data_IF_176634191721
#
_entry.id   IF_176634191721
#
_cell.length_a   1.000
_cell.length_b   1.000
_cell.length_c   1.000
_cell.angle_alpha   90.00
_cell.angle_beta   90.00
_cell.angle_gamma   90.00
#
_symmetry.space_group_name_H-M   'P 1'
#
loop_
_entity.id
_entity.type
_entity.pdbx_description
1 polymer ?
#
# COMPACT_ATOMS: atom_id res chain seq x y z
N UNK A 1 -37.06 -15.20 -21.56
CA UNK A 1 -35.97 -15.53 -20.89
C UNK A 1 -34.92 -15.83 -21.53
N UNK A 2 -33.49 -15.40 -21.28
CA UNK A 2 -32.39 -15.38 -22.35
C UNK A 2 -31.51 -15.48 -21.73
N UNK A 3 -30.30 -16.46 -21.59
CA UNK A 3 -29.20 -16.84 -20.44
C UNK A 3 -28.02 -16.15 -20.81
N UNK A 4 -27.72 -14.97 -21.40
CA UNK A 4 -26.52 -15.02 -21.44
C UNK A 4 -25.57 -14.00 -20.26
N UNK A 5 -25.04 -15.15 -19.88
CA UNK A 5 -24.43 -14.89 -18.69
C UNK A 5 -22.73 -13.74 -19.39
N UNK A 6 -22.54 -12.57 -18.71
CA UNK A 6 -21.32 -12.01 -19.47
C UNK A 6 -20.49 -12.63 -18.90
N UNK A 7 -19.58 -13.29 -19.48
CA UNK A 7 -17.93 -13.85 -19.44
C UNK A 7 -17.34 -12.91 -19.26
N UNK A 8 -16.73 -12.96 -17.68
CA UNK A 8 -15.66 -12.04 -17.11
C UNK A 8 -14.21 -11.92 -18.03
N UNK A 9 -14.11 -10.86 -18.19
CA UNK A 9 -12.62 -10.63 -18.86
C UNK A 9 -11.56 -11.26 -18.41
N UNK A 10 -10.74 -11.65 -19.09
CA UNK A 10 -9.19 -12.47 -18.90
C UNK A 10 -8.23 -11.47 -17.65
N UNK A 11 -8.32 -10.24 -17.66
CA UNK A 11 -7.99 -9.78 -16.45
C UNK A 11 -8.50 -9.31 -15.22
N UNK A 12 -9.91 -9.17 -15.72
CA UNK A 12 -10.93 -9.70 -14.22
C UNK A 12 -10.99 -10.50 -13.52
N UNK A 13 -10.29 -12.21 -14.31
CA UNK A 13 -10.38 -12.92 -13.16
C UNK A 13 -8.92 -12.91 -12.75
N UNK A 14 -8.18 -12.50 -13.40
CA UNK A 14 -6.77 -12.09 -12.72
C UNK A 14 -6.78 -11.25 -11.75
N UNK A 15 -7.20 -9.91 -11.66
CA UNK A 15 -7.84 -9.10 -10.61
C UNK A 15 -8.48 -9.83 -9.57
N UNK A 16 -9.04 -10.73 -9.60
CA UNK A 16 -10.23 -11.63 -8.44
C UNK A 16 -9.54 -12.63 -7.71
N UNK A 17 -8.34 -13.07 -8.65
CA UNK A 17 -7.76 -14.55 -7.86
C UNK A 17 -6.72 -13.55 -7.28
N UNK A 18 -5.86 -12.64 -7.53
CA UNK A 18 -5.17 -11.64 -6.97
C UNK A 18 -5.46 -11.39 -5.88
N UNK A 19 -6.89 -10.84 -5.30
CA UNK A 19 -8.08 -10.23 -4.39
C UNK A 19 -8.27 -11.94 -3.72
N UNK A 20 -8.44 -12.67 -3.96
CA UNK A 20 -8.71 -13.97 -3.29
C UNK A 20 -7.36 -14.36 -2.87
N UNK A 21 -6.09 -14.44 -3.31
CA UNK A 21 -4.41 -14.59 -2.50
C UNK A 21 -4.22 -13.70 -1.54
N UNK A 22 -4.71 -12.69 -1.64
CA UNK A 22 -4.10 -11.71 -0.55
C UNK A 22 -4.76 -11.66 0.36
N UNK A 23 -6.50 -11.69 0.14
CA UNK A 23 -7.70 -12.06 1.33
C UNK A 23 -7.42 -13.21 1.81
N UNK A 24 -6.56 -14.03 1.20
CA UNK A 24 -6.35 -15.70 2.07
C UNK A 24 -7.97 -16.56 1.99
N UNK A 25 -8.93 -15.26 1.63
CA UNK A 25 -10.52 -16.40 0.92
C UNK A 25 -10.51 -17.12 -0.12
N UNK A 26 -11.08 -17.81 -0.27
CA UNK A 26 -11.58 -18.84 -1.62
C UNK A 26 -10.43 -19.63 -1.71
N UNK A 27 -10.72 -20.65 -2.92
CA UNK A 27 -9.85 -21.52 -3.60
C UNK A 27 -8.42 -21.42 -3.41
N UNK A 28 -7.94 -20.31 -4.29
CA UNK A 28 -6.98 -20.01 -4.39
C UNK A 28 -5.96 -19.64 -2.94
N UNK A 29 -6.77 -18.42 -2.33
CA UNK A 29 -6.24 -18.22 -1.40
C UNK A 29 -5.61 -19.15 0.29
N UNK A 30 -7.02 -20.07 0.07
CA UNK A 30 -6.40 -21.37 0.64
C UNK A 30 -5.25 -22.07 0.35
N UNK A 31 -5.21 -22.14 -1.00
CA UNK A 31 -4.57 -23.10 -1.68
C UNK A 31 -2.54 -22.75 -1.07
N UNK A 32 -2.77 -21.50 -1.96
CA UNK A 32 -1.74 -20.62 -1.57
C UNK A 32 -1.35 -20.34 0.24
N UNK A 33 -2.56 -20.36 0.76
CA UNK A 33 -1.96 -20.17 2.13
C UNK A 33 -1.41 -21.47 3.01
N UNK A 34 -2.21 -22.95 2.15
CA UNK A 34 -1.84 -24.33 2.27
C UNK A 34 0.18 -24.67 2.42
N UNK A 35 0.81 -23.96 0.63
CA UNK A 35 2.21 -24.45 0.09
C UNK A 35 2.54 -22.53 0.41
N UNK A 36 2.46 -21.61 1.06
CA UNK A 36 3.42 -20.75 1.90
C UNK A 36 3.27 -20.71 2.99
N UNK A 37 4.53 -20.64 3.82
CA UNK A 37 4.11 -21.04 5.43
C UNK A 37 4.16 -19.63 5.70
N UNK A 38 3.38 -19.18 7.25
CA UNK A 38 2.48 -17.97 7.70
C UNK A 38 3.71 -16.87 7.41
N UNK A 39 4.87 -16.62 7.54
CA UNK A 39 6.03 -15.78 7.57
C UNK A 39 5.82 -15.04 5.88
N UNK A 40 6.18 -15.85 5.33
CA UNK A 40 6.23 -15.98 3.64
C UNK A 40 4.35 -15.18 2.99
N UNK A 41 3.53 -15.97 3.58
CA UNK A 41 2.09 -15.39 3.32
C UNK A 41 1.76 -14.22 3.93
N UNK A 42 2.54 -13.54 4.72
CA UNK A 42 2.44 -12.20 5.55
C UNK A 42 3.75 -11.14 4.35
N UNK A 43 4.40 -12.00 4.06
CA UNK A 43 4.95 -11.02 3.19
C UNK A 43 4.59 -11.18 1.73
N UNK A 44 3.75 -11.88 1.24
CA UNK A 44 3.55 -11.76 0.12
C UNK A 44 1.73 -10.70 0.27
N UNK A 45 0.94 -10.59 0.93
CA UNK A 45 -0.04 -10.00 1.91
C UNK A 45 0.62 -8.38 2.20
N UNK A 46 2.13 -8.11 2.60
CA UNK A 46 2.80 -6.71 2.65
C UNK A 46 3.14 -6.19 1.33
N UNK A 47 3.50 -6.83 0.38
CA UNK A 47 4.03 -6.55 -0.78
C UNK A 47 2.89 -6.44 -1.81
N UNK A 48 1.46 -7.05 -1.49
CA UNK A 48 0.50 -6.38 -2.94
C UNK A 48 -0.02 -5.20 -1.84
N UNK A 49 -0.10 -5.14 -0.48
CA UNK A 49 -0.61 -4.17 0.00
C UNK A 49 0.10 -2.72 -0.22
N UNK A 50 1.34 -3.04 -0.13
CA UNK A 50 2.11 -1.55 -0.84
C UNK A 50 1.96 -1.56 -1.99
N UNK A 51 2.06 -2.70 -2.66
CA UNK A 51 1.14 -1.84 -4.51
C UNK A 51 0.12 -1.60 -4.31
N UNK A 52 -1.27 -2.01 -3.75
CA UNK A 52 -2.87 -1.03 -4.04
C UNK A 52 -2.31 0.20 -3.56
N UNK A 53 -1.62 0.23 -1.79
CA UNK A 53 -1.50 1.70 -1.31
C UNK A 53 -1.17 2.73 -2.36
N UNK A 54 -0.28 2.88 -3.30
CA UNK A 54 0.28 3.60 -4.18
C UNK A 54 -1.09 3.96 -5.14
N UNK A 55 -1.33 2.92 -5.96
CA UNK A 55 -2.59 3.58 -6.59
C UNK A 55 -3.91 3.86 -6.13
N UNK A 56 -4.30 3.34 -4.77
CA UNK A 56 -5.49 3.68 -3.70
C UNK A 56 -5.35 5.19 -3.44
N UNK A 57 -3.72 5.76 -3.22
CA UNK A 57 -3.94 7.06 -2.52
C UNK A 57 -3.76 8.09 -3.19
N UNK A 58 -3.46 7.79 -4.42
CA UNK A 58 -3.73 8.91 -6.09
C UNK A 58 -5.05 9.17 -6.16
N UNK A 59 -6.04 8.13 -6.15
CA UNK A 59 -7.50 8.45 -6.01
C UNK A 59 -8.22 8.94 -5.13
N UNK A 60 -7.55 8.41 -3.61
CA UNK A 60 -7.90 9.09 -2.61
C UNK A 60 -7.51 10.87 -2.17
N UNK A 61 -6.38 10.77 -2.61
CA UNK A 61 -6.19 12.25 -2.95
C UNK A 61 -7.16 13.36 -4.24
N UNK A 62 -7.41 12.29 -5.38
CA UNK A 62 -8.12 12.87 -6.55
C UNK A 62 -9.44 13.18 -5.72
N UNK A 63 -10.24 12.67 -4.87
CA UNK A 63 -11.46 12.36 -4.55
C UNK A 63 -11.52 13.55 -3.37
N UNK A 64 -10.21 14.01 -2.68
CA UNK A 64 -9.81 15.47 -2.04
C UNK A 64 -10.01 14.81 -0.74
N UNK A 65 -9.52 13.31 -0.36
CA UNK A 65 -9.25 12.85 0.88
C UNK A 65 -8.14 13.97 1.58
N UNK A 66 -8.61 14.04 3.05
CA UNK A 66 -7.98 15.00 3.58
C UNK A 66 -6.60 14.45 4.48
N UNK A 67 -5.66 15.14 3.98
CA UNK A 67 -3.70 15.13 4.15
C UNK A 67 -3.74 15.25 6.04
N UNK A 68 -3.01 14.58 6.22
CA UNK A 68 -2.32 15.59 7.77
C UNK A 68 -0.61 15.26 7.09
N UNK A 69 -0.01 16.44 7.49
CA UNK A 69 1.20 16.61 7.34
C UNK A 69 2.02 15.96 8.70
N UNK A 70 3.07 15.19 8.33
CA UNK A 70 4.23 14.55 9.00
C UNK A 70 5.94 14.74 8.89
N UNK A 71 6.12 14.46 10.07
CA UNK A 71 7.67 14.74 9.90
C UNK A 71 8.70 13.69 10.15
N UNK A 72 9.58 13.06 8.50
CA UNK A 72 10.39 11.87 8.47
C UNK A 72 11.42 11.86 9.76
N UNK A 73 10.77 11.16 10.41
CA UNK A 73 11.99 10.31 11.88
C UNK A 73 13.53 9.95 11.43
N UNK A 74 12.78 8.69 10.86
CA UNK A 74 13.69 8.19 10.64
C UNK A 74 13.32 7.10 9.03
N UNK A 75 14.30 6.66 8.19
CA UNK A 75 13.96 5.88 7.02
C UNK A 75 15.11 4.95 6.94
N UNK A 76 14.17 3.39 6.76
CA UNK A 76 15.01 2.00 6.53
C UNK A 76 15.18 1.55 5.15
N UNK A 77 15.80 1.07 4.42
CA UNK A 77 15.88 0.50 3.17
C UNK A 77 15.30 -0.99 3.56
N UNK A 78 14.35 -1.20 2.90
CA UNK A 78 14.57 -2.78 2.62
C UNK A 78 15.02 -3.64 2.06
N UNK A 79 15.80 -3.23 0.95
CA UNK A 79 16.58 -4.12 -0.19
C UNK A 79 15.59 -4.51 -1.21
N UNK A 80 14.28 -4.11 -0.98
CA UNK A 80 13.57 -4.68 -2.08
C UNK A 80 12.58 -3.36 -3.12
N UNK A 81 12.98 -3.87 -4.39
CA UNK A 81 12.31 -3.08 -5.32
C UNK A 81 10.78 -3.56 -5.97
N UNK A 82 10.01 -2.18 -6.14
CA UNK A 82 9.05 -2.59 -6.87
C UNK A 82 8.86 -1.86 -8.05
N UNK A 83 9.00 -2.26 -9.16
CA UNK A 83 8.61 -1.77 -10.62
C UNK A 83 9.98 -0.63 -10.28
N UNK A 84 10.94 -1.13 -10.44
CA UNK A 84 11.92 -0.29 -10.01
C UNK A 84 12.09 0.54 -8.83
N UNK A 85 11.13 0.95 -8.69
CA UNK A 85 11.43 2.13 -7.08
C UNK A 85 11.46 1.55 -5.75
N UNK A 86 12.02 1.47 -4.82
CA UNK A 86 12.58 1.36 -3.38
C UNK A 86 11.23 1.66 -2.66
N UNK A 87 11.32 0.09 -1.94
CA UNK A 87 10.58 -0.19 -0.77
C UNK A 87 11.30 0.04 0.47
N UNK A 88 10.78 1.41 1.49
CA UNK A 88 11.22 1.77 2.28
C UNK A 88 10.30 1.50 3.38
N UNK A 89 10.75 1.32 4.56
CA UNK A 89 10.63 1.31 5.96
C UNK A 89 10.88 3.15 6.74
N UNK A 90 9.24 3.64 6.77
CA UNK A 90 9.75 5.05 7.14
C UNK A 90 8.61 4.98 8.80
N UNK A 91 9.83 5.41 9.64
CA UNK A 91 9.25 6.18 10.60
C UNK A 91 8.83 7.84 11.24
N UNK A 92 7.45 7.47 10.98
CA UNK A 92 6.88 9.42 11.02
C UNK A 92 6.25 9.92 11.97
N UNK A 93 6.17 11.38 11.91
CA UNK A 93 5.40 12.10 13.18
C UNK A 93 4.17 12.77 12.54
N UNK A 94 2.92 12.47 12.49
CA UNK A 94 1.68 13.76 12.03
C UNK A 94 1.95 14.62 13.05
N UNK A 95 2.00 15.97 11.81
CA UNK A 95 1.96 17.32 12.71
C UNK A 95 0.91 17.15 13.85
N UNK A 96 0.80 17.67 15.24
CA UNK A 96 0.34 18.06 16.52
C UNK A 96 -0.22 17.21 17.15
N UNK A 97 0.76 16.02 16.59
CA UNK A 97 1.06 14.71 17.74
C UNK A 97 2.57 14.17 17.99
N UNK A 98 2.52 13.72 19.37
CA UNK A 98 3.95 13.11 19.31
C UNK A 98 4.16 11.39 19.56
N UNK A 99 3.42 10.88 18.91
CA UNK A 99 2.89 9.71 18.43
C UNK A 99 3.82 9.40 17.19
N UNK A 100 4.81 8.60 17.02
CA UNK A 100 5.11 7.93 16.28
C UNK A 100 4.16 7.03 15.33
N UNK A 101 4.16 6.66 13.96
CA UNK A 101 3.55 6.21 13.18
C UNK A 101 4.71 5.62 11.98
N UNK A 102 4.69 3.99 12.57
CA UNK A 102 5.64 3.09 11.50
C UNK A 102 5.16 2.57 10.10
N UNK A 103 5.18 2.88 8.82
CA UNK A 103 5.06 2.35 7.91
C UNK A 103 5.88 1.78 6.85
N UNK A 104 5.58 0.63 6.21
CA UNK A 104 6.58 0.42 4.99
C UNK A 104 5.25 1.09 3.40
N UNK A 105 6.69 1.65 2.67
CA UNK A 105 5.87 1.84 1.11
C UNK A 105 6.63 2.20 0.49
N UNK A 106 6.28 2.01 -0.87
CA UNK A 106 7.28 2.69 -1.98
C UNK A 106 7.19 3.84 -2.53
N UNK A 107 8.47 4.76 -2.73
CA UNK A 107 9.04 5.83 -3.10
C UNK A 107 9.71 5.65 -3.94
N UNK A 108 9.59 6.78 -4.87
CA UNK A 108 9.97 7.44 -6.12
C UNK A 108 11.58 7.23 -5.84
N UNK A 109 12.22 6.82 -7.05
CA UNK A 109 13.81 7.05 -6.61
C UNK A 109 14.54 8.53 -7.33
N UNK A 110 13.36 9.61 -8.17
CA UNK A 110 13.78 10.95 -7.55
C UNK A 110 13.39 11.49 -6.80
N UNK A 111 12.65 10.97 -6.02
CA UNK A 111 12.44 11.25 -4.74
C UNK A 111 12.26 10.83 -3.64
N UNK A 112 13.40 10.31 -3.02
CA UNK A 112 13.45 9.76 -1.85
C UNK A 112 13.37 10.78 -0.55
N UNK A 113 12.20 10.57 0.47
CA UNK A 113 12.48 11.35 1.60
C UNK A 113 13.50 11.11 2.39
N UNK A 114 13.88 12.13 3.00
CA UNK A 114 15.17 12.03 4.27
C UNK A 114 14.56 12.57 5.95
N UNK A 115 15.39 12.30 6.31
CA UNK A 115 15.26 12.26 7.69
C UNK A 115 15.05 14.18 7.85
N UNK A 116 14.18 14.70 8.60
CA UNK A 116 13.57 15.77 8.51
C UNK A 116 12.79 16.30 7.77
N UNK A 117 12.47 15.74 6.67
CA UNK A 117 11.27 16.15 5.64
C UNK A 117 10.22 16.35 5.88
N UNK A 118 9.53 17.04 5.60
CA UNK A 118 7.96 17.07 5.67
C UNK A 118 7.17 16.20 4.33
N UNK A 119 6.28 15.34 4.41
CA UNK A 119 5.63 14.64 3.83
C UNK A 119 4.18 14.30 4.16
N UNK A 120 3.21 14.06 3.37
CA UNK A 120 1.88 13.89 3.41
C UNK A 120 1.52 12.41 3.65
N UNK A 121 0.46 12.45 4.67
CA UNK A 121 -0.01 10.99 5.06
C UNK A 121 -1.48 11.46 4.58
N UNK A 122 -2.49 10.02 3.92
CA UNK A 122 -3.66 10.33 3.61
C UNK A 122 -4.32 8.63 5.12
N UNK A 123 -5.36 9.15 5.76
CA UNK A 123 -6.10 8.03 6.31
C UNK A 123 -6.10 7.02 5.65
N UNK A 124 -5.88 5.42 5.89
CA UNK A 124 -6.19 4.15 4.90
C UNK A 124 -7.21 3.92 5.50
N UNK A 125 -8.33 3.38 4.56
CA UNK A 125 -9.68 3.13 4.65
C UNK A 125 -9.84 1.64 4.55
N UNK A 126 -8.98 1.20 4.36
CA UNK A 126 -8.98 0.02 4.72
C UNK A 126 -8.17 -0.59 6.33
N UNK A 127 -7.42 0.08 6.96
CA UNK A 127 -7.73 -0.06 8.22
C UNK A 127 -7.73 1.51 8.95
N UNK A 128 -9.03 1.67 9.64
CA UNK A 128 -9.32 3.01 10.43
C UNK A 128 -8.36 2.96 11.27
N UNK A 129 -7.81 4.25 11.64
CA UNK A 129 -6.40 4.81 12.35
C UNK A 129 -5.19 4.37 11.72
N UNK A 130 -5.53 3.60 10.62
CA UNK A 130 -3.90 3.54 10.13
C UNK A 130 -3.51 5.26 8.68
N UNK A 131 -2.67 4.84 8.22
CA UNK A 131 -1.60 6.01 7.58
C UNK A 131 -1.19 5.23 6.35
N UNK A 132 -1.23 5.63 4.97
CA UNK A 132 -0.78 5.72 3.60
C UNK A 132 -0.12 6.91 3.44
N UNK A 133 1.37 6.61 2.72
CA UNK A 133 2.17 7.82 2.17
C UNK A 133 1.56 8.59 1.14
N UNK A 134 1.50 9.39 1.37
CA UNK A 134 1.05 10.74 -0.02
C UNK A 134 2.34 11.52 -0.64
N UNK A 135 3.27 11.07 -0.67
CA UNK A 135 4.70 11.97 -1.19
C UNK A 135 4.92 13.41 -0.24
N UNK A 136 5.65 14.24 -0.88
CA UNK A 136 6.21 14.96 -0.17
C UNK A 136 5.56 16.24 -0.52
N UNK A 137 3.98 16.45 -0.46
CA UNK A 137 3.37 17.23 -0.58
C UNK A 137 3.62 18.67 -1.62
N UNK A 138 4.75 18.51 -2.92
CA UNK A 138 4.52 19.34 -3.94
C UNK A 138 3.59 18.74 -4.61
N UNK A 139 2.96 19.21 -5.03
CA UNK A 139 1.58 18.43 -5.61
C UNK A 139 2.70 19.18 -7.07
N UNK A 140 2.56 18.21 -8.31
CA UNK A 140 3.02 18.33 -9.71
C UNK A 140 2.32 20.32 -9.95
#
# INVERSE_FOLDING_TARGET
MGIFGKRKSREERAAEIAGQVASGKGFYGRATRAFLNDEDYGRVRQSIGAYNAGLDVQQLLAAGAPTTPAAVVSIGDTGRLVNHDPVVDLVLQPSGTTERVALQTIVSKLRIPRVGDQVLLVADPARPGGYLYAGDGIAP
#
